data_IF_819517213347
#
_entry.id   IF_819517213347
#
_cell.length_a   1.000
_cell.length_b   1.000
_cell.length_c   1.000
_cell.angle_alpha   90.00
_cell.angle_beta   90.00
_cell.angle_gamma   90.00
#
_symmetry.space_group_name_H-M   'P 1'
#
loop_
_entity.id
_entity.type
_entity.pdbx_description
1 polymer ?
#
# COMPACT_ATOMS: atom_id res chain seq x y z
N UNK A 1 15.17 -5.37 -5.39
CA UNK A 1 14.09 -6.42 -6.45
C UNK A 1 13.21 -6.68 -6.50
N UNK A 2 12.15 -6.63 -5.34
CA UNK A 2 10.90 -6.88 -5.20
C UNK A 2 10.21 -5.59 -5.48
N UNK A 3 9.86 -4.45 -6.20
CA UNK A 3 9.62 -3.45 -7.04
C UNK A 3 8.28 -3.14 -7.45
N UNK A 4 6.93 -2.44 -7.08
CA UNK A 4 5.76 -2.49 -7.86
C UNK A 4 5.78 -1.21 -8.87
N UNK A 5 6.83 -0.84 -8.96
CA UNK A 5 7.23 0.31 -9.59
C UNK A 5 8.11 0.54 -10.53
N UNK A 6 8.78 -0.37 -10.83
CA UNK A 6 9.94 -1.35 -11.57
C UNK A 6 9.74 0.25 -12.88
N UNK A 7 8.81 0.41 -13.54
CA UNK A 7 9.05 1.42 -14.59
C UNK A 7 9.17 2.36 -14.82
N UNK A 8 8.72 3.10 -13.14
CA UNK A 8 9.43 3.86 -12.78
C UNK A 8 10.93 4.42 -12.44
N UNK A 9 11.56 3.33 -12.58
CA UNK A 9 13.56 3.44 -12.28
C UNK A 9 13.49 2.90 -13.20
N UNK A 10 13.21 2.39 -14.19
CA UNK A 10 13.04 1.64 -15.58
C UNK A 10 12.76 2.83 -16.81
N UNK A 11 12.04 3.72 -16.24
CA UNK A 11 11.75 4.83 -17.04
C UNK A 11 10.78 4.23 -18.18
N UNK A 12 10.19 3.43 -17.97
CA UNK A 12 9.36 2.47 -18.97
C UNK A 12 8.36 3.33 -19.90
N UNK A 13 7.77 3.46 -20.78
CA UNK A 13 7.12 3.93 -21.48
C UNK A 13 5.56 3.29 -21.10
N UNK A 14 4.49 3.54 -20.35
CA UNK A 14 3.12 3.18 -20.20
C UNK A 14 2.56 3.55 -20.97
N UNK A 15 1.48 2.32 -20.97
CA UNK A 15 -0.17 2.76 -22.31
C UNK A 15 -0.70 2.55 -21.25
N UNK A 16 -1.59 4.09 -21.30
CA UNK A 16 -2.80 4.29 -20.62
C UNK A 16 -4.04 3.47 -21.21
N UNK A 17 -5.47 3.50 -20.42
CA UNK A 17 -6.53 3.38 -20.83
C UNK A 17 -7.25 4.09 -21.52
N UNK A 18 -6.53 5.26 -22.09
CA UNK A 18 -7.05 6.15 -23.40
C UNK A 18 -6.15 6.43 -24.50
N UNK A 19 -5.30 4.95 -24.30
CA UNK A 19 -4.42 4.65 -25.62
C UNK A 19 -3.33 5.59 -25.65
N UNK A 20 -2.95 6.80 -24.78
CA UNK A 20 -2.07 7.46 -24.92
C UNK A 20 -0.61 6.32 -23.81
N UNK A 21 0.33 7.07 -24.91
CA UNK A 21 1.59 6.08 -24.29
C UNK A 21 2.94 6.94 -23.81
N UNK A 22 2.81 6.95 -22.40
CA UNK A 22 3.93 8.13 -22.28
C UNK A 22 5.02 7.66 -20.80
N UNK A 23 6.16 8.10 -20.88
CA UNK A 23 6.72 7.72 -19.26
C UNK A 23 6.20 8.40 -18.31
N UNK A 24 6.49 7.50 -17.13
CA UNK A 24 5.77 8.77 -15.92
C UNK A 24 6.94 9.65 -15.75
N UNK A 25 6.55 10.81 -15.93
CA UNK A 25 7.23 12.04 -15.25
C UNK A 25 7.81 12.34 -13.89
N UNK A 26 8.34 13.07 -13.76
CA UNK A 26 8.50 13.79 -12.09
C UNK A 26 7.52 14.71 -11.79
N UNK A 27 7.10 14.47 -11.03
CA UNK A 27 6.11 15.76 -10.35
C UNK A 27 7.11 16.94 -10.32
N UNK A 28 5.99 17.78 -10.77
CA UNK A 28 6.81 19.68 -10.68
C UNK A 28 5.68 20.29 -9.90
N UNK A 29 6.52 21.19 -8.77
CA UNK A 29 5.58 22.19 -8.08
C UNK A 29 4.82 23.55 -9.25
N UNK A 30 5.44 23.30 -9.64
CA UNK A 30 4.30 24.56 -10.92
C UNK A 30 3.87 23.83 -11.85
N UNK A 31 3.27 22.65 -11.88
CA UNK A 31 2.19 22.07 -12.40
C UNK A 31 1.40 21.56 -11.04
N UNK A 32 1.99 20.98 -10.16
CA UNK A 32 0.78 20.18 -9.47
C UNK A 32 0.39 21.45 -8.91
N UNK A 33 0.53 22.58 -7.87
CA UNK A 33 0.31 23.59 -7.33
C UNK A 33 -1.10 24.49 -7.91
N UNK A 34 -0.73 24.92 -9.22
CA UNK A 34 -2.11 25.30 -9.92
C UNK A 34 -3.18 24.63 -10.30
N UNK A 35 -2.77 23.02 -10.53
CA UNK A 35 -3.42 22.19 -10.57
C UNK A 35 -4.98 21.81 -9.48
N UNK A 36 -3.82 21.53 -7.77
CA UNK A 36 -4.43 21.97 -6.86
C UNK A 36 -5.67 22.69 -6.33
N UNK A 37 -5.08 24.06 -6.82
CA UNK A 37 -5.61 25.45 -6.30
C UNK A 37 -6.84 25.66 -7.26
N UNK A 38 -6.55 25.21 -8.50
CA UNK A 38 -7.92 25.59 -9.43
C UNK A 38 -9.05 23.95 -9.58
N UNK A 39 -8.58 22.73 -8.96
CA UNK A 39 -9.30 21.87 -8.52
C UNK A 39 -10.50 22.04 -7.47
N UNK A 40 -9.42 23.08 -6.54
CA UNK A 40 -10.32 23.12 -5.13
C UNK A 40 -10.89 24.65 -4.97
N UNK A 41 -10.55 25.58 -5.94
CA UNK A 41 -11.24 26.69 -6.50
C UNK A 41 -13.00 26.04 -7.10
N UNK A 42 -12.70 25.14 -7.88
CA UNK A 42 -14.13 24.62 -8.95
C UNK A 42 -15.08 23.29 -8.14
N UNK A 43 -14.35 23.20 -6.88
CA UNK A 43 -15.14 22.52 -6.04
C UNK A 43 -15.99 23.44 -5.03
N UNK A 44 -15.13 24.89 -4.46
CA UNK A 44 -15.51 25.72 -3.93
C UNK A 44 -16.91 26.44 -4.63
N UNK A 45 -17.24 26.33 -5.85
CA UNK A 45 -17.63 27.26 -6.38
C UNK A 45 -19.10 26.37 -7.11
N UNK A 46 -19.13 24.77 -6.64
CA UNK A 46 -19.96 23.83 -6.81
C UNK A 46 -20.53 22.91 -5.63
N UNK A 47 -20.60 24.09 -4.80
CA UNK A 47 -21.31 23.41 -3.53
C UNK A 47 -20.97 22.51 -2.45
N UNK A 48 -19.20 22.17 -2.72
CA UNK A 48 -18.19 21.49 -2.81
C UNK A 48 -17.56 20.29 -2.99
N UNK A 49 -18.25 19.93 -4.66
CA UNK A 49 -17.97 19.00 -5.11
C UNK A 49 -17.69 19.19 -6.43
N UNK A 50 -16.44 18.94 -7.05
CA UNK A 50 -16.01 18.96 -8.62
C UNK A 50 -16.84 18.39 -9.39
N UNK A 51 -17.77 19.31 -10.83
CA UNK A 51 -19.02 18.73 -11.20
C UNK A 51 -18.20 17.71 -12.61
N UNK A 52 -17.43 17.54 -13.06
CA UNK A 52 -16.28 16.44 -13.66
C UNK A 52 -15.97 15.29 -12.91
N UNK A 53 -14.70 15.28 -11.99
CA UNK A 53 -14.33 14.40 -11.32
C UNK A 53 -15.20 14.35 -10.48
N UNK A 54 -16.42 14.37 -9.78
CA UNK A 54 -16.94 13.90 -8.47
C UNK A 54 -16.67 14.18 -7.11
N UNK A 55 -15.45 14.51 -6.92
CA UNK A 55 -14.64 14.64 -5.90
C UNK A 55 -14.57 16.12 -5.26
N UNK A 56 -14.61 15.63 -3.96
CA UNK A 56 -14.24 16.91 -2.72
C UNK A 56 -13.23 17.67 -3.04
N UNK A 57 -12.79 18.88 -2.22
CA UNK A 57 -11.46 19.27 -1.87
C UNK A 57 -10.71 18.25 -2.01
N UNK A 58 -9.22 18.85 -2.83
CA UNK A 58 -7.82 18.00 -2.33
C UNK A 58 -7.51 18.32 -1.14
N UNK A 59 -7.82 17.66 -0.35
CA UNK A 59 -7.12 18.12 1.20
C UNK A 59 -5.83 17.37 1.65
N UNK A 60 -5.58 16.39 0.76
CA UNK A 60 -4.78 15.38 1.23
C UNK A 60 -3.77 14.95 0.13
N UNK A 61 -2.67 14.66 -0.01
CA UNK A 61 -1.32 14.88 -0.98
C UNK A 61 -0.55 13.76 -0.47
N UNK A 62 -0.31 12.49 -1.17
CA UNK A 62 0.98 10.92 -1.26
C UNK A 62 2.21 11.65 -2.25
N UNK A 63 2.98 11.83 -1.46
CA UNK A 63 4.33 12.00 -2.26
C UNK A 63 4.90 10.30 -2.52
N UNK A 64 5.16 10.05 -3.15
CA UNK A 64 5.54 8.57 -3.42
C UNK A 64 6.21 8.14 -4.93
N UNK A 65 6.09 7.02 -5.45
CA UNK A 65 6.23 7.02 -6.72
C UNK A 65 8.15 6.13 -6.22
N UNK A 66 8.95 6.86 -6.27
CA UNK A 66 10.09 6.70 -5.77
C UNK A 66 10.26 6.40 -4.09
N UNK A 67 10.98 6.79 -3.64
CA UNK A 67 11.59 7.36 -2.40
C UNK A 67 11.45 8.85 -1.91
N UNK A 68 10.55 9.62 -1.76
CA UNK A 68 10.59 11.23 -1.00
C UNK A 68 11.83 11.59 -0.35
N UNK A 69 12.34 10.68 0.70
CA UNK A 69 13.36 10.70 1.50
C UNK A 69 14.90 10.38 1.09
N UNK A 70 14.90 10.19 -0.50
CA UNK A 70 16.44 10.26 -1.20
C UNK A 70 16.67 11.81 -1.09
N UNK A 71 15.32 12.83 -1.54
CA UNK A 71 15.71 13.84 -1.44
C UNK A 71 16.63 14.43 -0.40
N UNK A 72 17.17 15.88 -0.77
CA UNK A 72 17.47 16.96 0.22
C UNK A 72 16.49 17.33 0.79
N UNK A 73 16.86 17.67 2.03
CA UNK A 73 15.75 18.54 3.29
C UNK A 73 15.30 19.75 2.56
N UNK A 74 16.13 20.38 1.90
CA UNK A 74 15.93 21.53 1.04
C UNK A 74 14.48 21.74 0.08
N UNK A 75 14.90 20.27 -0.82
CA UNK A 75 13.80 20.15 -1.59
C UNK A 75 12.47 19.41 -1.17
N UNK A 76 12.75 18.79 -0.12
CA UNK A 76 11.64 18.32 1.20
C UNK A 76 10.87 19.75 1.69
N UNK A 77 11.47 20.78 2.18
CA UNK A 77 10.77 21.68 2.60
C UNK A 77 10.02 22.50 1.82
N UNK A 78 10.51 22.55 0.36
CA UNK A 78 9.79 23.34 -0.51
C UNK A 78 8.78 22.59 -1.31
N UNK A 79 8.66 21.64 -1.14
CA UNK A 79 7.52 20.63 -1.62
C UNK A 79 6.24 20.28 -0.07
N UNK A 80 6.95 20.59 0.86
CA UNK A 80 5.62 20.80 2.06
C UNK A 80 5.60 22.31 2.39
N UNK A 81 5.94 22.87 2.38
CA UNK A 81 5.61 24.56 2.05
C UNK A 81 4.52 24.92 0.87
N UNK A 82 4.76 24.32 -0.32
CA UNK A 82 3.94 24.60 -1.53
C UNK A 82 3.13 23.78 -1.21
N UNK A 83 2.83 22.70 -0.89
CA UNK A 83 1.70 22.07 -0.73
C UNK A 83 0.82 22.42 0.49
N UNK A 84 0.93 22.73 1.48
CA UNK A 84 0.67 23.73 2.56
C UNK A 84 -0.22 24.90 1.58
N UNK A 85 0.89 25.86 1.05
CA UNK A 85 -0.02 26.79 0.52
C UNK A 85 -1.24 27.05 -0.38
N UNK A 86 -0.86 25.88 -1.24
CA UNK A 86 -1.92 25.12 -2.08
C UNK A 86 -3.44 24.76 -0.91
N UNK A 87 -3.12 24.69 0.00
CA UNK A 87 -4.45 24.96 1.28
C UNK A 87 -4.54 23.24 1.32
N UNK A 88 -3.47 22.10 1.42
CA UNK A 88 -3.34 20.86 1.45
C UNK A 88 -3.37 20.85 3.26
N UNK A 89 -4.02 19.48 3.75
CA UNK A 89 -4.25 19.79 5.18
C UNK A 89 -3.23 18.40 5.57
N UNK A 90 -3.16 16.95 4.90
CA UNK A 90 -2.59 16.18 5.64
C UNK A 90 -1.44 16.38 4.20
N UNK A 91 -0.11 15.77 4.69
CA UNK A 91 1.06 15.17 3.67
C UNK A 91 0.94 13.67 3.74
N UNK A 92 0.87 12.80 3.28
CA UNK A 92 1.80 11.91 3.42
C UNK A 92 3.25 11.48 2.67
N UNK A 93 3.69 10.97 3.41
CA UNK A 93 5.39 10.25 2.54
C UNK A 93 5.71 9.12 2.26
N UNK A 94 5.77 8.75 1.28
CA UNK A 94 6.09 6.75 1.44
C UNK A 94 7.33 6.73 1.12
N UNK A 95 7.88 6.20 2.36
CA UNK A 95 9.36 6.14 2.28
C UNK A 95 10.01 4.96 2.43
N UNK A 96 11.06 4.00 2.00
CA UNK A 96 11.71 2.65 2.70
C UNK A 96 12.93 3.08 3.43
N UNK A 97 13.27 4.33 3.54
CA UNK A 97 14.61 5.33 4.12
C UNK A 97 14.88 4.84 5.49
N UNK A 98 14.04 4.60 5.95
CA UNK A 98 13.83 4.55 7.25
C UNK A 98 14.69 3.36 7.74
N UNK A 99 14.18 2.38 6.47
CA UNK A 99 14.76 0.73 6.58
C UNK A 99 16.36 0.58 6.18
N UNK A 100 16.64 1.30 5.42
CA UNK A 100 18.08 1.35 4.59
C UNK A 100 18.83 1.94 4.86
N UNK A 101 18.48 3.75 5.54
CA UNK A 101 19.25 4.25 5.71
C UNK A 101 18.71 5.28 6.59
N UNK A 102 18.02 4.73 8.21
CA UNK A 102 18.18 5.40 9.34
C UNK A 102 18.46 7.07 9.44
N UNK A 103 19.91 6.94 9.22
CA UNK A 103 20.77 8.41 9.54
C UNK A 103 20.03 9.55 8.76
N UNK A 104 19.57 9.15 7.80
CA UNK A 104 18.72 10.21 6.86
C UNK A 104 17.99 10.84 7.56
N UNK A 105 17.34 10.45 9.11
CA UNK A 105 16.46 11.40 9.72
C UNK A 105 17.66 11.97 11.12
N UNK A 106 18.00 12.92 10.72
CA UNK A 106 19.25 13.72 11.75
C UNK A 106 18.20 14.44 11.91
N UNK A 107 19.27 15.49 12.81
CA UNK A 107 18.56 16.69 13.66
C UNK A 107 18.34 17.81 12.81
N UNK A 108 18.73 18.19 11.83
CA UNK A 108 18.59 18.59 10.46
C UNK A 108 17.64 18.25 10.01
N UNK A 109 16.98 17.24 9.50
CA UNK A 109 15.87 16.82 9.32
C UNK A 109 14.75 17.43 9.95
N UNK A 110 14.83 17.01 11.16
CA UNK A 110 13.97 17.21 12.71
C UNK A 110 13.48 18.99 12.73
N UNK A 111 14.83 19.36 12.66
CA UNK A 111 15.01 20.95 12.93
C UNK A 111 14.28 21.86 11.38
N UNK A 112 13.97 21.19 9.82
CA UNK A 112 13.32 21.41 9.10
C UNK A 112 11.68 21.17 9.53
N UNK A 113 11.62 19.91 9.68
CA UNK A 113 10.23 19.71 10.27
C UNK A 113 9.75 20.71 11.13
N UNK A 114 10.30 20.81 12.09
CA UNK A 114 9.81 21.64 13.09
C UNK A 114 9.19 22.99 12.94
N UNK A 115 10.58 23.91 11.99
CA UNK A 115 10.28 25.31 11.00
C UNK A 115 9.49 24.85 10.34
N UNK A 116 9.02 24.03 9.54
CA UNK A 116 8.08 23.77 8.75
C UNK A 116 6.24 23.93 9.38
N UNK A 117 6.17 23.04 10.52
CA UNK A 117 5.40 23.11 11.71
C UNK A 117 5.12 24.13 12.65
N UNK A 118 5.89 24.92 12.51
CA UNK A 118 5.50 26.63 13.19
C UNK A 118 5.77 27.14 11.85
N UNK A 119 5.64 27.13 10.71
CA UNK A 119 4.88 28.15 10.09
C UNK A 119 3.82 27.80 9.31
N UNK A 120 3.37 26.54 9.58
CA UNK A 120 1.69 25.69 8.96
C UNK A 120 1.15 24.73 10.05
N UNK A 121 0.99 25.36 11.66
CA UNK A 121 0.47 24.53 12.39
C UNK A 121 -0.94 23.74 11.90
N UNK A 122 -1.33 24.10 11.07
CA UNK A 122 -2.35 23.05 10.90
C UNK A 122 -2.28 21.94 9.85
N UNK A 123 -1.18 21.75 9.08
CA UNK A 123 -0.78 20.71 8.64
C UNK A 123 -0.60 19.58 8.89
N UNK A 124 -0.79 17.90 8.78
CA UNK A 124 -0.01 17.39 9.59
C UNK A 124 0.84 16.31 8.54
N UNK A 125 1.50 15.47 9.19
CA UNK A 125 2.27 14.55 8.35
C UNK A 125 2.29 13.49 8.42
N UNK A 126 2.04 12.15 7.94
CA UNK A 126 2.16 10.80 8.07
C UNK A 126 3.02 10.33 6.98
N UNK A 127 3.72 9.11 7.90
CA UNK A 127 4.92 8.70 7.17
C UNK A 127 4.86 7.56 6.59
N UNK A 128 4.41 6.99 5.77
CA UNK A 128 4.30 5.27 4.95
C UNK A 128 5.64 4.74 5.22
N UNK A 129 6.30 4.38 6.02
CA UNK A 129 7.43 3.51 6.34
C UNK A 129 7.12 2.27 5.72
N UNK A 130 8.46 1.28 5.10
CA UNK A 130 8.21 0.01 4.51
C UNK A 130 9.14 -0.99 5.17
N UNK A 131 9.05 -1.29 6.23
CA UNK A 131 9.39 -1.94 6.83
C UNK A 131 9.25 -3.55 6.32
N UNK A 132 10.04 -4.67 6.06
CA UNK A 132 9.11 -5.91 5.31
C UNK A 132 9.73 -7.06 6.51
N UNK A 133 10.65 -7.34 7.23
CA UNK A 133 11.03 -8.01 8.28
C UNK A 133 11.75 -7.15 9.51
N UNK A 134 11.30 -8.05 10.26
CA UNK A 134 12.08 -8.10 11.93
C UNK A 134 13.47 -7.24 11.89
N UNK A 135 14.20 -8.83 11.19
CA UNK A 135 15.49 -8.15 10.75
C UNK A 135 15.82 -6.75 10.39
N UNK A 136 15.34 -5.43 9.45
CA UNK A 136 15.51 -4.31 9.11
C UNK A 136 15.58 -3.57 10.10
N UNK A 137 15.09 -3.54 11.45
CA UNK A 137 14.86 -2.48 12.75
C UNK A 137 15.75 -3.29 13.76
N UNK A 138 15.47 -4.79 14.07
CA UNK A 138 15.37 -5.40 15.38
C UNK A 138 17.35 -5.86 15.66
N UNK A 139 17.97 -5.78 16.90
CA UNK A 139 18.94 -5.97 16.79
C UNK A 139 19.17 -7.93 17.47
N UNK A 140 19.88 -8.69 16.35
CA UNK A 140 20.25 -9.90 16.79
C UNK A 140 21.45 -10.30 17.33
N UNK A 141 21.47 -11.31 18.41
CA UNK A 141 22.30 -11.79 19.16
C UNK A 141 23.14 -12.67 18.10
N UNK A 142 24.55 -13.06 18.17
CA UNK A 142 25.38 -14.14 17.38
C UNK A 142 24.88 -15.23 16.78
N UNK A 143 23.77 -16.08 17.46
CA UNK A 143 23.10 -16.95 17.10
C UNK A 143 21.70 -16.84 16.12
N UNK A 144 21.54 -15.29 15.90
CA UNK A 144 20.48 -15.36 15.35
C UNK A 144 18.94 -14.78 16.02
N UNK A 145 19.18 -14.99 16.97
CA UNK A 145 17.92 -14.70 18.31
C UNK A 145 17.84 -13.09 18.24
N UNK A 146 16.89 -12.59 18.26
CA UNK A 146 16.30 -11.19 18.66
C UNK A 146 16.81 -10.73 20.21
N UNK A 147 17.66 -9.76 20.30
CA UNK A 147 17.95 -8.90 21.83
C UNK A 147 16.44 -8.63 22.44
N UNK A 148 16.54 -9.15 23.72
CA UNK A 148 15.34 -8.48 24.61
C UNK A 148 15.61 -6.92 25.05
N UNK A 149 14.73 -5.82 24.92
CA UNK A 149 14.70 -4.88 26.03
C UNK A 149 14.66 -5.19 27.22
N UNK A 150 15.63 -4.84 27.98
CA UNK A 150 15.41 -4.65 29.83
C UNK A 150 14.01 -3.98 30.09
N UNK A 151 13.48 -2.56 29.49
CA UNK A 151 12.36 -2.53 29.23
C UNK A 151 11.15 -2.81 28.72
N UNK A 152 11.03 -4.18 28.20
CA UNK A 152 9.93 -4.71 27.62
C UNK A 152 10.36 -4.50 26.51
N UNK A 153 9.88 -6.09 25.07
CA UNK A 153 10.20 -6.04 24.04
C UNK A 153 11.42 -6.16 23.37
N UNK A 154 11.43 -6.01 22.17
CA UNK A 154 12.96 -5.95 20.94
C UNK A 154 14.03 -5.22 21.13
N UNK A 155 14.90 -5.01 21.18
CA UNK A 155 15.87 -4.02 21.12
C UNK A 155 16.04 -3.91 19.19
N UNK A 156 15.47 -2.39 18.99
CA UNK A 156 15.89 -1.94 18.18
C UNK A 156 17.26 -1.62 17.49
N UNK A 157 17.58 -1.31 16.14
CA UNK A 157 18.69 -0.98 15.76
C UNK A 157 19.06 0.77 16.23
N UNK A 158 19.59 1.39 16.70
CA UNK A 158 19.82 2.13 17.58
C UNK A 158 19.50 4.16 16.80
N UNK A 159 20.13 3.88 15.82
CA UNK A 159 19.87 4.40 14.56
C UNK A 159 18.32 4.91 14.42
N UNK A 160 17.65 3.36 14.06
CA UNK A 160 16.29 3.31 13.61
C UNK A 160 15.74 3.45 15.11
N UNK A 161 15.61 3.34 16.11
CA UNK A 161 14.72 4.00 17.59
C UNK A 161 15.02 5.24 17.60
N UNK A 162 16.54 6.08 17.67
CA UNK A 162 16.22 7.11 17.41
C UNK A 162 15.31 8.18 16.62
N UNK A 163 15.34 7.75 15.71
CA UNK A 163 14.84 8.11 14.23
C UNK A 163 13.08 8.11 14.65
N UNK A 164 12.71 7.26 14.90
CA UNK A 164 11.10 6.52 15.18
C UNK A 164 11.25 7.31 16.46
N UNK A 165 11.81 7.53 17.36
CA UNK A 165 11.49 7.89 18.55
C UNK A 165 11.26 9.77 18.26
N UNK A 166 12.14 10.30 17.82
CA UNK A 166 11.80 11.84 17.32
C UNK A 166 10.77 12.03 16.60
N UNK A 167 10.46 11.28 15.46
CA UNK A 167 9.05 11.48 15.10
C UNK A 167 7.78 11.35 16.19
N UNK A 168 8.15 10.33 16.75
CA UNK A 168 7.03 10.10 17.61
C UNK A 168 6.69 10.95 18.69
N UNK A 169 7.72 11.83 18.84
CA UNK A 169 8.22 13.74 19.97
C UNK A 169 7.30 13.98 19.10
N UNK A 170 6.78 14.44 17.91
CA UNK A 170 5.94 15.60 17.17
C UNK A 170 5.02 15.04 16.65
N UNK A 171 3.66 15.83 18.15
CA UNK A 171 2.07 15.27 17.62
C UNK A 171 1.26 15.67 16.70
N UNK A 172 1.61 16.19 15.72
CA UNK A 172 1.56 16.40 14.24
C UNK A 172 2.05 15.13 13.51
N UNK A 173 3.00 14.38 13.41
CA UNK A 173 3.38 13.68 13.12
C UNK A 173 3.18 11.85 13.17
N UNK A 174 2.70 11.34 12.12
CA UNK A 174 1.83 9.50 12.27
C UNK A 174 2.97 8.96 11.34
N UNK A 175 3.16 7.70 12.30
CA UNK A 175 4.33 6.56 11.58
C UNK A 175 3.37 5.24 11.48
N UNK A 176 3.80 4.99 10.22
CA UNK A 176 2.36 3.87 9.34
C UNK A 176 3.47 2.97 8.88
N UNK A 177 3.42 1.94 9.17
CA UNK A 177 4.04 0.98 8.34
C UNK A 177 3.14 0.21 7.01
N UNK A 178 3.51 -0.19 5.70
CA UNK A 178 2.64 -1.19 4.71
C UNK A 178 3.65 -2.41 4.39
N UNK A 179 3.59 -3.41 4.03
CA UNK A 179 4.56 -4.33 3.86
C UNK A 179 4.04 -5.24 2.42
N UNK A 180 4.50 -5.76 1.59
CA UNK A 180 4.09 -7.03 0.74
C UNK A 180 4.35 -7.89 2.11
N UNK A 181 3.96 -9.01 1.77
CA UNK A 181 4.10 -10.67 2.17
C UNK A 181 4.46 -10.63 1.13
N UNK A 182 5.94 -11.56 0.71
CA UNK A 182 6.90 -11.81 0.09
C UNK A 182 7.97 -13.36 0.22
N UNK A 183 7.21 -13.96 -0.80
CA UNK A 183 7.83 -15.79 -0.64
C UNK A 183 9.37 -15.74 -0.29
N UNK A 184 9.86 -16.18 0.56
CA UNK A 184 11.82 -16.47 1.43
C UNK A 184 11.47 -15.04 1.81
N UNK A 185 11.44 -14.08 2.42
CA UNK A 185 11.36 -13.11 3.30
C UNK A 185 10.46 -12.88 4.95
N UNK A 186 9.49 -12.57 4.70
CA UNK A 186 8.37 -12.38 5.41
C UNK A 186 7.22 -13.36 5.18
N UNK A 187 6.98 -13.95 4.29
CA UNK A 187 6.21 -15.19 4.49
C UNK A 187 6.15 -16.61 5.45
N UNK A 188 5.96 -15.53 7.16
CA UNK A 188 6.30 -16.35 7.94
C UNK A 188 5.29 -15.65 9.10
N UNK A 189 4.35 -16.64 9.56
CA UNK A 189 3.60 -15.66 10.75
C UNK A 189 4.10 -14.80 11.94
N UNK A 190 5.39 -15.78 12.07
CA UNK A 190 5.89 -15.45 13.32
C UNK A 190 6.69 -13.94 13.32
N UNK A 191 7.27 -14.19 11.97
CA UNK A 191 8.08 -13.06 11.95
C UNK A 191 7.05 -11.84 11.60
N UNK A 192 5.96 -11.74 10.92
CA UNK A 192 5.52 -11.07 11.00
C UNK A 192 4.34 -10.63 12.39
N UNK A 193 4.18 -11.62 13.10
CA UNK A 193 3.59 -11.04 14.72
C UNK A 193 4.73 -10.22 15.41
N UNK A 194 5.74 -10.09 15.54
CA UNK A 194 6.96 -9.57 15.90
C UNK A 194 7.19 -8.50 15.06
N UNK A 195 6.96 -8.25 14.24
CA UNK A 195 6.73 -6.68 13.11
C UNK A 195 5.42 -6.11 14.07
N UNK A 196 4.22 -6.79 14.13
CA UNK A 196 3.05 -5.48 14.60
C UNK A 196 3.20 -5.43 15.97
N UNK A 197 4.08 -6.19 17.03
CA UNK A 197 3.63 -6.02 18.22
C UNK A 197 5.04 -5.07 18.13
N UNK A 198 6.48 -5.21 17.67
CA UNK A 198 6.78 -4.23 18.13
C UNK A 198 7.06 -2.67 17.83
N UNK A 199 6.13 -2.64 16.12
CA UNK A 199 6.19 -1.28 15.72
C UNK A 199 5.00 -0.74 16.54
N UNK A 200 3.72 -1.46 17.03
CA UNK A 200 2.95 -0.84 17.59
C UNK A 200 3.61 -0.62 19.01
N UNK A 201 4.47 -1.25 19.87
CA UNK A 201 5.03 -0.69 21.14
C UNK A 201 5.72 0.77 20.90
N UNK A 202 6.36 0.64 19.76
CA UNK A 202 7.25 1.84 18.97
C UNK A 202 6.72 2.82 18.10
N UNK A 203 5.38 3.46 18.18
CA UNK A 203 4.91 4.00 18.25
C UNK A 203 4.52 4.37 16.50
N UNK A 204 4.96 2.85 15.89
CA UNK A 204 4.50 3.06 14.63
C UNK A 204 3.32 1.71 14.38
N UNK A 205 2.05 2.41 13.83
CA UNK A 205 1.22 1.92 13.41
C UNK A 205 1.00 0.84 12.42
N UNK A 206 0.29 -0.51 12.29
CA UNK A 206 -0.16 -1.14 11.21
C UNK A 206 -0.65 -1.56 10.37
N UNK A 207 -0.35 -0.80 9.14
CA UNK A 207 -1.29 -0.20 7.86
C UNK A 207 -2.09 -1.30 7.19
N UNK A 208 -1.14 -1.98 6.21
CA UNK A 208 -1.43 -2.41 5.54
C UNK A 208 0.07 -3.71 5.32
N UNK A 209 -0.91 -4.67 5.52
CA UNK A 209 -0.42 -5.97 4.39
C UNK A 209 -0.52 -6.07 3.05
N UNK A 210 0.05 -6.28 1.86
CA UNK A 210 -0.37 -6.50 0.31
C UNK A 210 0.44 -7.84 0.01
N UNK A 211 -1.01 -8.49 -0.56
CA UNK A 211 -0.56 -9.31 -1.71
C UNK A 211 0.47 -8.94 -2.69
N UNK A 212 1.30 -10.06 -3.33
CA UNK A 212 1.85 -9.90 -4.56
C UNK A 212 0.94 -9.22 -6.22
N UNK A 213 1.56 -8.39 -6.41
CA UNK A 213 0.72 -7.75 -7.54
C UNK A 213 1.48 -8.48 -9.09
N UNK A 214 0.46 -8.75 -9.79
CA UNK A 214 1.10 -9.42 -10.89
C UNK A 214 1.38 -8.66 -12.13
N UNK A 215 3.17 -8.39 -11.95
CA UNK A 215 4.20 -7.67 -12.87
C UNK A 215 5.05 -8.86 -13.41
N UNK A 216 6.13 -7.89 -14.28
CA UNK A 216 7.12 -8.62 -14.93
C UNK A 216 8.23 -9.31 -13.95
N UNK A 217 8.36 -11.17 -13.79
CA UNK A 217 9.57 -11.27 -13.00
C UNK A 217 9.22 -11.85 -12.07
N UNK A 218 8.00 -11.14 -11.22
CA UNK A 218 7.92 -10.96 -9.51
C UNK A 218 7.55 -12.27 -9.26
N UNK A 219 6.88 -13.55 -9.76
CA UNK A 219 6.03 -14.90 -9.81
C UNK A 219 6.82 -15.88 -8.94
N UNK A 220 8.53 -15.78 -8.28
CA UNK A 220 9.25 -16.23 -7.71
C UNK A 220 8.61 -15.55 -6.26
N UNK A 221 8.59 -14.28 -6.29
CA UNK A 221 8.26 -13.77 -4.59
C UNK A 221 6.53 -13.72 -4.35
N UNK A 222 5.84 -14.05 -5.60
CA UNK A 222 4.45 -13.69 -5.00
C UNK A 222 4.12 -15.24 -3.91
N UNK A 223 3.49 -14.63 -2.99
CA UNK A 223 2.51 -15.93 -2.42
C UNK A 223 1.30 -16.10 -2.59
N UNK A 224 0.65 -17.32 -2.51
CA UNK A 224 -1.04 -17.38 -3.21
C UNK A 224 -1.44 -16.38 -2.58
N UNK A 225 -2.57 -16.14 -2.68
CA UNK A 225 -3.67 -14.82 -2.25
C UNK A 225 -4.31 -15.53 -0.81
N UNK A 226 -4.34 -16.99 -0.78
CA UNK A 226 -5.29 -17.31 0.55
C UNK A 226 -3.97 -18.12 1.34
N UNK A 227 -2.51 -18.23 1.09
CA UNK A 227 -1.75 -18.40 1.91
C UNK A 227 -1.21 -17.25 2.38
N UNK A 228 -1.36 -15.99 1.85
CA UNK A 228 -0.81 -14.76 2.15
C UNK A 228 -2.10 -13.88 3.34
N UNK A 229 -3.20 -14.24 3.30
CA UNK A 229 -4.80 -14.60 4.32
C UNK A 229 -4.27 -15.42 5.43
N UNK A 230 -3.95 -16.45 5.19
CA UNK A 230 -3.57 -17.28 6.08
C UNK A 230 -2.43 -16.82 7.24
N UNK A 231 -0.87 -16.48 6.62
CA UNK A 231 0.05 -16.13 7.21
C UNK A 231 -0.66 -14.99 7.76
N UNK A 232 -1.09 -13.88 7.92
CA UNK A 232 -1.75 -12.65 8.28
C UNK A 232 -2.67 -13.23 9.51
N UNK A 233 -3.56 -13.85 9.28
CA UNK A 233 -4.81 -14.10 9.88
C UNK A 233 -3.83 -15.31 11.26
N UNK A 234 -2.82 -16.22 10.69
CA UNK A 234 -1.74 -16.92 12.11
C UNK A 234 -1.31 -16.02 12.20
N UNK A 235 -0.38 -14.83 11.84
CA UNK A 235 0.40 -14.00 12.71
C UNK A 235 -0.21 -13.10 13.49
N UNK A 236 -1.74 -13.05 13.58
CA UNK A 236 -2.44 -12.08 13.99
C UNK A 236 -2.52 -12.89 15.60
N UNK A 237 -2.57 -14.14 15.74
CA UNK A 237 -3.22 -14.72 16.85
C UNK A 237 -1.74 -14.60 18.01
N UNK A 238 -2.54 -14.29 18.66
CA UNK A 238 -2.08 -14.05 20.47
C UNK A 238 -1.40 -11.94 20.22
N UNK A 239 -1.97 -11.70 19.58
CA UNK A 239 -1.58 -9.88 19.19
C UNK A 239 -3.25 -9.55 20.07
N UNK A 240 -2.73 -8.33 20.67
CA UNK A 240 -3.96 -7.62 21.38
C UNK A 240 -4.65 -6.83 20.16
N UNK A 241 -6.11 -6.36 20.38
CA UNK A 241 -6.61 -5.57 19.27
C UNK A 241 -6.41 -4.50 18.68
N UNK A 242 -5.69 -3.94 18.86
CA UNK A 242 -4.41 -2.44 18.57
C UNK A 242 -3.58 -3.02 17.80
N UNK A 243 -2.97 -4.35 17.86
CA UNK A 243 -1.92 -4.63 17.35
C UNK A 243 -2.12 -5.34 15.89
N UNK A 244 -3.43 -6.20 16.05
CA UNK A 244 -4.19 -7.14 14.95
C UNK A 244 -5.05 -6.45 13.99
N UNK A 245 -4.63 -4.80 13.67
CA UNK A 245 -5.98 -3.90 12.92
C UNK A 245 -4.94 -3.51 11.30
N UNK A 246 -4.22 -4.14 11.24
CA UNK A 246 -3.47 -4.57 9.50
C UNK A 246 -4.63 -5.57 8.77
N UNK A 247 -4.54 -5.08 7.80
CA UNK A 247 -6.06 -5.72 6.63
C UNK A 247 -4.53 -6.15 5.36
N UNK A 248 -5.51 -7.34 4.92
CA UNK A 248 -4.31 -7.78 3.67
C UNK A 248 -5.24 -7.22 2.83
N UNK A 249 -4.38 -6.45 2.20
CA UNK A 249 -4.63 -5.30 0.81
C UNK A 249 -4.71 -6.27 -0.53
N UNK A 250 -5.32 -5.84 -1.63
CA UNK A 250 -4.78 -6.97 -2.63
C UNK A 250 -5.49 -5.42 -3.72
N UNK A 251 -4.18 -4.51 -4.64
CA UNK A 251 -4.83 -3.65 -5.24
C UNK A 251 -5.43 -3.91 -6.78
N UNK A 252 -6.43 -3.71 -6.89
CA UNK A 252 -6.90 -3.94 -8.40
C UNK A 252 -6.97 -2.47 -9.06
N UNK A 253 -7.47 -2.26 -10.37
CA UNK A 253 -7.30 -1.27 -11.40
C UNK A 253 -8.50 -0.22 -10.77
N UNK A 254 -10.02 -0.86 -9.89
CA UNK A 254 -11.06 -0.54 -9.27
C UNK A 254 -10.66 0.20 -7.75
N UNK A 255 -9.58 0.22 -7.70
CA UNK A 255 -8.92 0.12 -6.48
C UNK A 255 -8.67 -0.70 -5.18
N UNK A 256 -7.99 0.07 -3.94
CA UNK A 256 -7.80 -1.11 -3.32
C UNK A 256 -9.02 -1.83 -2.73
N UNK A 257 -8.50 -3.30 -2.77
CA UNK A 257 -9.38 -4.52 -2.15
C UNK A 257 -8.55 -5.33 -1.14
N UNK A 258 -9.42 -5.46 0.28
CA UNK A 258 -9.00 -6.79 1.12
C UNK A 258 -10.07 -8.07 0.36
N UNK A 259 -8.82 -9.39 0.97
CA UNK A 259 -9.42 -10.19 1.38
C UNK A 259 -9.61 -10.17 2.79
N UNK A 260 -10.96 -10.60 2.74
CA UNK A 260 -11.65 -10.33 4.18
C UNK A 260 -11.70 -11.77 4.52
N UNK A 261 -12.17 -13.04 4.08
CA UNK A 261 -12.19 -14.30 4.48
C UNK A 261 -11.96 -15.75 3.16
N UNK A 262 -11.40 -16.46 4.01
CA UNK A 262 -11.03 -17.56 3.17
C UNK A 262 -12.01 -19.05 4.51
N UNK A 263 -12.83 -19.47 4.10
CA UNK A 263 -13.30 -20.38 4.55
C UNK A 263 -12.49 -21.86 4.74
N UNK A 264 -12.77 -22.63 5.77
CA UNK A 264 -12.45 -23.98 5.21
C UNK A 264 -12.86 -24.96 5.20
N UNK A 265 -14.34 -25.02 5.04
CA UNK A 265 -14.73 -25.99 4.57
C UNK A 265 -16.08 -25.86 3.34
N UNK A 266 -15.81 -27.03 2.58
CA UNK A 266 -17.17 -27.16 1.15
C UNK A 266 -17.98 -26.15 1.62
N UNK A 267 -18.54 -25.49 0.62
CA UNK A 267 -20.07 -25.37 0.85
C UNK A 267 -21.15 -26.18 0.00
N UNK A 268 -21.72 -26.55 0.60
CA UNK A 268 -22.40 -27.89 -0.82
C UNK A 268 -23.55 -27.40 -1.16
N UNK A 269 -23.86 -27.45 -2.43
CA UNK A 269 -24.66 -26.72 -3.04
C UNK A 269 -24.12 -24.84 -3.92
N UNK A 270 -23.33 -24.92 -3.69
CA UNK A 270 -22.56 -23.81 -4.18
C UNK A 270 -21.76 -24.13 -4.87
N UNK A 271 -22.14 -23.94 -6.91
CA UNK A 271 -20.96 -24.07 -7.77
C UNK A 271 -19.82 -23.19 -7.50
N UNK A 272 -18.73 -24.35 -7.40
CA UNK A 272 -17.08 -24.00 -7.34
C UNK A 272 -16.74 -23.99 -5.57
N UNK A 273 -18.01 -23.95 -5.27
CA UNK A 273 -17.83 -23.83 -3.24
C UNK A 273 -17.02 -25.24 -2.60
N UNK A 274 -17.01 -26.25 -3.70
CA UNK A 274 -16.58 -27.67 -3.12
C UNK A 274 -15.23 -27.94 -2.34
N UNK A 275 -14.44 -26.77 -2.31
CA UNK A 275 -13.28 -26.51 -1.89
C UNK A 275 -13.33 -25.26 -0.95
N UNK A 276 -14.48 -24.93 -0.67
CA UNK A 276 -15.05 -23.90 0.13
C UNK A 276 -14.96 -22.11 -0.32
N UNK A 277 -14.73 -20.94 0.34
CA UNK A 277 -14.80 -19.65 -0.52
C UNK A 277 -13.86 -18.68 -0.33
N UNK A 278 -14.01 -17.68 -0.85
CA UNK A 278 -12.91 -16.69 -0.64
C UNK A 278 -14.18 -15.32 -1.28
N UNK A 279 -13.15 -14.10 -0.19
CA UNK A 279 -14.41 -13.54 -0.06
C UNK A 279 -13.64 -12.22 -0.61
N UNK A 280 -13.96 -11.52 -1.16
CA UNK A 280 -13.22 -9.89 -1.49
C UNK A 280 -13.73 -8.43 -1.59
N UNK A 281 -13.47 -7.88 -0.56
CA UNK A 281 -14.26 -6.34 -0.62
C UNK A 281 -13.63 -5.11 -0.66
N UNK A 282 -14.14 -4.32 -1.54
CA UNK A 282 -13.75 -2.94 -1.67
C UNK A 282 -13.25 -2.18 -0.79
N UNK A 283 -12.05 -1.73 -0.22
CA UNK A 283 -11.63 -1.02 0.85
C UNK A 283 -12.15 0.88 0.36
N UNK A 284 -11.58 0.94 -0.61
CA UNK A 284 -11.27 2.36 -1.33
C UNK A 284 -11.08 2.05 -2.78
N UNK A 285 -12.20 2.78 -3.73
CA UNK A 285 -12.17 3.21 -5.26
C UNK A 285 -11.79 4.66 -5.36
N UNK A 286 -11.68 4.62 -6.98
CA UNK A 286 -11.44 6.10 -7.27
C UNK A 286 -12.59 7.20 -6.40
N UNK A 287 -12.24 8.59 -6.67
CA UNK A 287 -13.51 9.38 -5.84
C UNK A 287 -13.80 9.45 -4.75
N UNK A 288 -14.82 9.60 -4.20
CA UNK A 288 -15.24 9.93 -2.65
C UNK A 288 -15.92 8.02 -2.62
N UNK A 289 -14.98 7.31 -2.89
CA UNK A 289 -15.44 5.84 -2.47
C UNK A 289 -16.99 5.31 -2.56
N UNK A 290 -17.54 5.52 -3.68
CA UNK A 290 -19.59 5.23 -3.63
C UNK A 290 -19.16 3.91 -3.80
N UNK A 291 -18.24 2.74 -4.35
CA UNK A 291 -18.31 1.39 -4.68
C UNK A 291 -18.01 1.05 -2.96
N UNK A 292 -16.97 1.57 -2.07
CA UNK A 292 -16.65 1.05 -1.21
C UNK A 292 -17.46 0.00 -0.53
N UNK A 293 -17.05 -0.79 0.31
CA UNK A 293 -18.09 -2.63 0.88
C UNK A 293 -18.63 -3.34 0.06
N UNK A 294 -18.37 -3.01 -1.64
CA UNK A 294 -18.74 -4.20 -2.50
C UNK A 294 -17.78 -5.01 -2.14
N UNK A 295 -18.78 -6.17 -2.43
CA UNK A 295 -17.96 -7.52 -2.44
C UNK A 295 -17.93 -8.93 -3.77
N UNK A 296 -17.12 -9.26 -3.60
CA UNK A 296 -16.88 -10.11 -5.00
C UNK A 296 -17.18 -11.60 -4.06
N UNK A 297 -17.11 -12.43 -4.59
CA UNK A 297 -17.37 -13.95 -3.43
C UNK A 297 -16.62 -15.13 -5.35
N UNK A 298 -16.23 -15.76 -4.80
CA UNK A 298 -15.40 -16.90 -5.54
C UNK A 298 -15.23 -18.21 -4.73
N UNK A 299 -15.18 -19.37 -5.29
CA UNK A 299 -14.53 -20.67 -4.56
C UNK A 299 -12.78 -20.68 -5.09
N UNK A 300 -12.73 -21.33 -3.64
CA UNK A 300 -11.26 -21.18 -3.63
C UNK A 300 -10.33 -22.63 -4.93
N UNK A 301 -9.15 -20.96 -4.60
CA UNK A 301 -7.74 -21.61 -5.22
C UNK A 301 -6.75 -21.55 -4.37
N UNK A 302 -6.04 -22.58 -3.78
CA UNK A 302 -5.19 -22.18 -2.97
C UNK A 302 -4.05 -21.70 -4.01
N UNK A 303 -3.33 -22.05 -5.50
CA UNK A 303 -2.58 -21.67 -6.14
C UNK A 303 -2.58 -20.50 -7.13
N UNK A 304 -4.10 -20.12 -6.29
CA UNK A 304 -4.51 -18.30 -7.13
C UNK A 304 -3.56 -17.33 -6.50
N UNK A 305 -2.24 -16.89 -7.35
CA UNK A 305 -1.36 -15.64 -6.86
C UNK A 305 -2.02 -14.11 -7.14
N UNK A 306 -3.39 -14.66 -8.11
CA UNK A 306 -3.62 -13.21 -8.74
C UNK A 306 -5.15 -13.36 -8.83
N UNK A 307 -5.96 -12.34 -9.10
CA UNK A 307 -7.46 -12.37 -9.54
C UNK A 307 -8.10 -13.56 -10.80
N UNK A 308 -7.40 -13.45 -12.03
CA UNK A 308 -7.23 -14.62 -12.28
C UNK A 308 -7.06 -15.47 -12.16
N UNK A 309 -6.80 -15.95 -11.28
CA UNK A 309 -6.85 -17.44 -10.80
C UNK A 309 -8.51 -18.03 -10.05
N UNK A 310 -9.30 -17.22 -10.59
CA UNK A 310 -10.46 -17.21 -9.76
C UNK A 310 -11.66 -17.36 -11.23
N UNK A 311 -11.69 -16.58 -12.06
CA UNK A 311 -12.56 -16.63 -13.28
C UNK A 311 -13.21 -17.10 -13.48
N UNK A 312 -12.71 -18.75 -13.36
CA UNK A 312 -13.18 -20.22 -13.43
C UNK A 312 -14.49 -20.79 -12.58
N UNK A 313 -14.36 -19.97 -11.09
CA UNK A 313 -15.17 -19.96 -10.24
C UNK A 313 -15.95 -18.61 -9.18
N UNK A 314 -16.11 -17.82 -10.31
CA UNK A 314 -17.27 -16.44 -9.70
C UNK A 314 -18.06 -17.07 -9.46
N UNK A 315 -18.89 -16.55 -7.93
CA UNK A 315 -19.75 -16.81 -7.09
C UNK A 315 -21.27 -15.73 -7.50
N UNK A 316 -20.14 -14.43 -6.94
CA UNK A 316 -20.79 -13.23 -6.80
C UNK A 316 -20.46 -12.29 -7.33
N UNK A 317 -20.03 -11.10 -8.04
CA UNK A 317 -19.17 -9.90 -8.09
C UNK A 317 -19.67 -8.76 -8.11
N UNK A 318 -20.39 -7.89 -7.13
CA UNK A 318 -21.55 -6.82 -7.09
C UNK A 318 -20.52 -6.16 -7.92
N UNK A 319 -19.04 -5.59 -7.54
CA UNK A 319 -18.29 -4.71 -8.06
C UNK A 319 -17.77 -4.61 -9.55
N UNK A 320 -17.96 -6.54 -10.57
CA UNK A 320 -17.15 -6.36 -11.56
C UNK A 320 -15.82 -6.63 -11.47
N UNK A 321 -14.96 -6.89 -10.38
CA UNK A 321 -13.92 -7.05 -10.02
C UNK A 321 -12.96 -8.59 -10.55
N UNK A 322 -13.79 -9.51 -11.47
CA UNK A 322 -13.51 -10.12 -12.11
C UNK A 322 -14.01 -10.11 -14.09
N UNK A 323 -14.27 -8.82 -14.19
CA UNK A 323 -14.91 -8.43 -15.64
C UNK A 323 -14.11 -8.57 -16.61
N UNK A 324 -13.01 -8.04 -16.32
CA UNK A 324 -11.81 -7.82 -17.04
C UNK A 324 -10.99 -9.15 -17.43
N UNK A 325 -10.62 -9.88 -16.83
CA UNK A 325 -10.20 -11.46 -16.67
C UNK A 325 -11.04 -12.49 -17.73
N UNK A 326 -12.40 -12.17 -17.09
CA UNK A 326 -13.51 -13.38 -17.86
C UNK A 326 -13.43 -12.58 -19.37
N UNK A 327 -13.39 -11.25 -19.90
CA UNK A 327 -13.36 -10.69 -20.68
C UNK A 327 -12.12 -11.21 -21.57
N UNK A 328 -11.05 -11.13 -21.14
CA UNK A 328 -9.68 -11.49 -22.00
C UNK A 328 -9.46 -13.23 -22.13
N UNK A 329 -9.91 -13.85 -21.12
CA UNK A 329 -10.32 -15.21 -21.14
C UNK A 329 -10.78 -16.07 -22.55
N UNK A 330 -12.20 -15.41 -22.79
CA UNK A 330 -12.76 -15.27 -23.82
C UNK A 330 -12.23 -15.02 -25.41
N UNK A 331 -11.43 -13.68 -25.35
CA UNK A 331 -10.52 -13.29 -26.73
C UNK A 331 -9.67 -14.22 -27.02
N UNK A 332 -9.31 -15.44 -25.76
CA UNK A 332 -7.59 -16.15 -26.18
C UNK A 332 -8.85 -17.63 -26.36
N UNK A 333 -9.81 -17.84 -26.33
CA UNK A 333 -10.79 -18.61 -26.86
C UNK A 333 -11.19 -18.83 -28.11
N UNK A 334 -11.26 -17.50 -28.72
CA UNK A 334 -11.80 -17.59 -30.27
C UNK A 334 -10.54 -18.02 -31.36
N UNK A 335 -10.56 -19.36 -31.97
CA UNK A 335 -10.10 -19.49 -32.91
C UNK A 335 -9.86 -18.32 -33.53
N UNK A 336 -7.99 -17.90 -33.61
CA UNK A 336 -7.29 -17.61 -35.07
C UNK A 336 -7.21 -17.38 -35.69
N UNK A 337 -8.15 -16.97 -36.96
CA UNK A 337 -9.10 -17.45 -37.78
C UNK A 337 -7.63 -17.22 -38.80
N UNK A 338 -7.11 -18.74 -38.99
CA UNK A 338 -5.93 -18.77 -40.12
C UNK A 338 -6.26 -18.02 -41.16
N UNK A 339 -5.92 -17.09 -41.43
CA UNK A 339 -5.87 -16.23 -43.09
C UNK A 339 -5.77 -17.08 -43.80
N UNK A 340 -6.23 -17.87 -44.74
CA UNK A 340 -5.36 -18.91 -46.18
C UNK A 340 -5.34 -17.65 -46.78
N UNK A 341 -3.92 -17.43 -47.32
CA UNK A 341 -3.37 -16.59 -47.95
C UNK A 341 -3.51 -16.91 -49.54
N UNK A 342 -4.44 -16.60 -50.52
CA UNK A 342 -4.48 -16.73 -52.09
C UNK A 342 -4.77 -15.19 -52.26
#
# INVERSE_FOLDING_TARGET
RFCYREELIAKKEIARSDGTVASKGLARIEELVPYILEHNRIVAENGGIHPETGREKLREILMSGGDPMVLGNSKIAAWLAALAEAGIEQIRIGTKEMAFFPDRFDDTFFDMLDKFHAIYPGVTLRLMVHFNHPDEFLKKDGKGGYLEDPAGGLQWLDNTKRAISQLGQRNWINVDNQAPIINGINNDPDALRIMQREMKRNLVENHYFFCGRDIVGHRAFNVPIEEAWRILNESQKGLSGVEAHARLSITHYKGKTEVVAVTNDPMPGVPGGEKGLIIFKLLRSVADAPEKGKVAIAGRNPDAIWFNGYTDRVIYDELGLFDEYIAAERMEDLPVAVGQAE
#
